data_IF_223353452518
#
_entry.id   IF_223353452518
#
_cell.length_a   1.000
_cell.length_b   1.000
_cell.length_c   1.000
_cell.angle_alpha   90.00
_cell.angle_beta   90.00
_cell.angle_gamma   90.00
#
_symmetry.space_group_name_H-M   'P 1'
#
loop_
_entity.id
_entity.type
_entity.pdbx_description
1 polymer ?
#
# COMPACT_ATOMS: atom_id res chain seq x y z
N UNK A 1 11.44 3.24 -18.70
CA UNK A 1 10.76 1.29 -17.90
C UNK A 1 11.35 0.37 -17.44
N UNK A 2 12.98 0.07 -17.65
CA UNK A 2 13.77 -0.97 -17.22
C UNK A 2 14.35 -0.09 -15.72
N UNK A 3 14.67 1.22 -15.59
CA UNK A 3 14.73 2.10 -14.55
C UNK A 3 14.43 1.62 -13.22
N UNK A 4 13.44 1.58 -13.20
CA UNK A 4 12.21 1.74 -12.23
C UNK A 4 12.31 -0.16 -12.17
N UNK A 5 12.21 -1.00 -13.12
CA UNK A 5 12.05 -2.66 -12.61
C UNK A 5 13.64 -2.37 -12.03
N UNK A 6 14.54 -2.12 -12.10
CA UNK A 6 16.02 -1.95 -11.85
C UNK A 6 16.20 -2.05 -10.08
N UNK A 7 15.77 -0.82 -9.52
CA UNK A 7 15.11 -0.48 -8.17
C UNK A 7 13.98 -1.24 -7.42
N UNK A 8 13.51 -2.00 -7.82
CA UNK A 8 12.02 -3.00 -7.25
C UNK A 8 12.87 -3.73 -7.00
N UNK A 9 13.63 -4.26 -7.80
CA UNK A 9 14.86 -5.31 -7.55
C UNK A 9 15.66 -5.33 -6.52
N UNK A 10 16.16 -4.09 -6.56
CA UNK A 10 16.98 -3.77 -5.50
C UNK A 10 16.67 -3.51 -3.90
N UNK A 11 15.24 -3.35 -4.18
CA UNK A 11 14.31 -2.97 -2.83
C UNK A 11 13.64 -3.97 -2.32
N UNK A 12 13.39 -5.27 -3.12
CA UNK A 12 13.64 -6.70 -2.92
C UNK A 12 14.01 -7.66 -2.20
N UNK A 13 15.67 -7.20 -2.43
CA UNK A 13 16.65 -7.84 -2.14
C UNK A 13 16.69 -7.36 -0.39
N UNK A 14 16.21 -5.96 -0.38
CA UNK A 14 16.78 -5.66 1.55
C UNK A 14 15.22 -6.06 2.25
N UNK A 15 16.03 -7.08 2.73
CA UNK A 15 14.91 -7.78 4.36
C UNK A 15 14.92 -6.28 4.87
N UNK A 16 13.47 -5.87 4.53
CA UNK A 16 12.55 -4.64 5.14
C UNK A 16 12.93 -5.22 6.81
N UNK A 17 13.67 -4.38 8.10
CA UNK A 17 13.52 -4.73 9.29
C UNK A 17 11.89 -4.89 9.61
N UNK A 18 11.21 -4.48 8.85
CA UNK A 18 9.87 -4.62 9.51
C UNK A 18 9.17 -5.92 8.63
N UNK A 19 8.56 -6.41 9.50
CA UNK A 19 7.95 -7.70 9.24
C UNK A 19 6.15 -7.38 8.97
N UNK A 20 5.23 -7.52 8.16
CA UNK A 20 4.13 -7.01 7.94
C UNK A 20 2.93 -7.93 7.48
N UNK A 21 2.29 -8.47 8.36
CA UNK A 21 1.09 -9.42 8.09
C UNK A 21 -0.14 -9.20 8.14
N UNK A 22 -1.33 -9.32 7.50
CA UNK A 22 -2.32 -8.92 7.02
C UNK A 22 -3.40 -9.62 6.70
N UNK A 23 -4.08 -10.30 7.45
CA UNK A 23 -4.89 -11.36 7.60
C UNK A 23 -6.69 -10.52 7.18
N UNK A 24 -7.58 -10.96 6.11
CA UNK A 24 -8.83 -10.88 5.92
C UNK A 24 -9.93 -11.63 6.17
N UNK A 25 -11.01 -11.12 7.07
CA UNK A 25 -11.61 -12.29 7.89
C UNK A 25 -13.19 -11.23 7.19
N UNK A 26 -14.14 -11.79 6.00
CA UNK A 26 -15.39 -11.26 6.10
C UNK A 26 -14.79 -9.78 5.70
N UNK A 27 -15.26 -8.88 6.39
CA UNK A 27 -15.58 -7.82 5.70
C UNK A 27 -14.19 -7.15 7.14
N UNK A 28 -13.78 -7.53 7.73
CA UNK A 28 -12.29 -7.00 8.57
C UNK A 28 -11.34 -7.25 8.23
N UNK A 29 -10.17 -6.49 8.47
CA UNK A 29 -8.72 -7.04 8.55
C UNK A 29 -8.01 -7.03 10.02
N UNK A 30 -7.17 -8.02 9.84
CA UNK A 30 -6.13 -8.18 11.13
C UNK A 30 -4.75 -7.74 10.86
N UNK A 31 -4.23 -6.38 11.12
CA UNK A 31 -2.70 -6.40 10.58
C UNK A 31 -1.65 -6.56 11.72
N UNK A 32 -1.38 -6.96 11.76
CA UNK A 32 -0.07 -7.14 12.57
C UNK A 32 1.70 -6.84 12.02
N UNK A 33 2.34 -5.91 12.68
CA UNK A 33 3.57 -5.93 12.31
C UNK A 33 4.74 -6.04 13.58
N UNK A 34 5.96 -6.09 12.87
CA UNK A 34 6.94 -6.70 14.18
C UNK A 34 8.11 -5.84 13.32
N UNK A 35 9.28 -5.36 13.94
CA UNK A 35 10.24 -4.09 13.67
C UNK A 35 11.44 -4.66 14.28
N UNK A 36 12.58 -5.32 13.61
CA UNK A 36 13.80 -5.84 14.22
C UNK A 36 15.12 -5.54 13.15
N UNK A 37 15.99 -4.51 13.47
CA UNK A 37 15.79 -3.38 14.38
C UNK A 37 14.55 -2.24 14.76
N UNK A 38 14.12 -1.97 15.80
CA UNK A 38 13.16 -0.57 15.38
C UNK A 38 13.63 0.05 14.95
N UNK A 39 12.86 0.94 13.25
CA UNK A 39 13.36 1.76 12.83
C UNK A 39 12.81 3.43 14.01
N UNK A 40 14.24 4.43 13.60
CA UNK A 40 14.32 5.24 14.22
C UNK A 40 12.80 6.56 14.28
N UNK A 41 12.20 6.66 13.09
CA UNK A 41 10.67 6.87 13.03
C UNK A 41 9.87 6.53 13.78
N UNK A 42 8.18 6.78 14.10
CA UNK A 42 6.91 6.38 13.98
C UNK A 42 6.57 6.36 12.63
N UNK A 43 6.05 4.82 12.12
CA UNK A 43 5.36 4.29 10.18
C UNK A 43 3.83 4.84 11.13
N UNK A 44 3.22 5.76 9.89
CA UNK A 44 1.84 5.74 10.05
C UNK A 44 1.81 4.36 9.02
N UNK A 45 0.02 3.74 9.32
CA UNK A 45 -0.15 2.60 8.92
C UNK A 45 -1.17 3.09 8.02
N UNK A 46 -1.45 2.56 6.92
CA UNK A 46 -2.46 3.16 5.54
C UNK A 46 -2.73 2.16 5.08
N UNK A 47 -4.18 2.42 4.94
CA UNK A 47 -4.97 1.56 4.22
C UNK A 47 -5.42 2.42 2.67
N UNK A 48 -4.92 1.15 1.67
CA UNK A 48 -5.15 1.75 0.35
C UNK A 48 -6.35 0.90 -0.81
N UNK A 49 -7.48 1.41 -0.87
CA UNK A 49 -7.94 0.83 -2.20
C UNK A 49 -7.64 1.08 -3.34
N UNK A 50 -7.74 0.22 -4.10
CA UNK A 50 -7.95 0.48 -5.81
C UNK A 50 -8.80 -0.51 -6.78
N UNK A 51 -8.96 0.36 -7.35
CA UNK A 51 -9.56 -0.71 -8.83
C UNK A 51 -8.45 -1.25 -9.73
N UNK A 52 -8.29 -2.18 -9.92
CA UNK A 52 -6.90 -2.92 -10.64
C UNK A 52 -7.09 -2.45 -12.35
N UNK A 53 -8.28 -1.81 -12.82
CA UNK A 53 -7.55 -1.77 -14.38
C UNK A 53 -9.20 -0.75 -14.57
N UNK A 54 -9.59 0.01 -15.54
CA UNK A 54 -10.26 0.75 -15.54
C UNK A 54 -10.22 1.55 -17.40
N UNK A 55 -10.71 1.48 -18.42
CA UNK A 55 -10.56 1.58 -19.75
C UNK A 55 -11.13 2.83 -20.03
N UNK A 56 -10.39 4.24 -20.04
CA UNK A 56 -11.37 4.93 -20.75
C UNK A 56 -11.27 5.78 -21.94
N UNK A 57 -12.34 5.97 -22.67
CA UNK A 57 -12.54 6.88 -23.95
C UNK A 57 -12.08 8.41 -24.08
N UNK A 58 -11.37 8.62 -24.54
CA UNK A 58 -11.29 10.08 -24.44
C UNK A 58 -11.87 10.68 -25.76
N UNK A 59 -13.03 11.59 -25.31
CA UNK A 59 -14.15 12.17 -25.74
C UNK A 59 -14.00 13.41 -26.69
N UNK A 60 -12.67 14.36 -25.99
CA UNK A 60 -12.35 15.50 -26.36
C UNK A 60 -10.95 15.97 -26.17
N UNK A 61 -10.23 17.12 -26.25
CA UNK A 61 -8.55 17.43 -26.44
C UNK A 61 -8.09 16.63 -27.27
N UNK A 62 -6.52 17.50 -27.25
CA UNK A 62 -5.66 16.68 -27.97
C UNK A 62 -5.24 15.18 -27.70
N UNK A 63 -5.57 14.51 -26.84
CA UNK A 63 -5.74 13.29 -27.02
C UNK A 63 -6.94 12.44 -27.31
N UNK A 64 -8.20 12.96 -27.94
CA UNK A 64 -9.42 12.41 -28.34
C UNK A 64 -8.93 11.67 -29.04
N UNK A 65 -10.41 10.73 -28.90
CA UNK A 65 -9.81 8.97 -29.93
C UNK A 65 -8.51 8.40 -29.42
N UNK A 66 -7.88 8.30 -28.33
CA UNK A 66 -7.48 7.47 -27.67
C UNK A 66 -7.95 6.74 -26.51
N UNK A 67 -7.95 5.36 -26.67
CA UNK A 67 -8.21 4.47 -25.75
C UNK A 67 -7.34 4.26 -24.42
N UNK A 68 -7.28 4.91 -23.07
CA UNK A 68 -6.60 4.76 -22.25
C UNK A 68 -6.67 3.36 -21.09
N UNK A 69 -5.87 2.33 -20.92
CA UNK A 69 -6.08 1.32 -19.76
C UNK A 69 -5.39 1.90 -18.57
N UNK A 70 -5.75 2.41 -17.19
CA UNK A 70 -5.39 3.01 -16.30
C UNK A 70 -5.44 1.64 -15.22
N UNK A 71 -4.19 1.17 -14.60
CA UNK A 71 -4.14 0.28 -13.79
C UNK A 71 -3.97 1.09 -12.36
N UNK A 72 -4.47 -0.19 -11.49
CA UNK A 72 -3.92 0.12 -9.78
C UNK A 72 -4.27 1.69 -9.31
N UNK A 73 -5.81 2.49 -10.10
CA UNK A 73 -6.26 3.41 -9.23
C UNK A 73 -6.65 3.35 -8.70
N UNK A 74 -6.13 4.45 -7.48
CA UNK A 74 -6.42 4.21 -6.17
C UNK A 74 -7.73 5.48 -5.84
N UNK A 75 -8.58 4.77 -5.18
CA UNK A 75 -10.05 4.29 -4.93
C UNK A 75 -10.60 5.49 -3.44
N UNK A 76 -8.99 4.82 -2.49
CA UNK A 76 -9.57 5.35 -1.36
C UNK A 76 -8.23 5.01 -0.66
N UNK A 77 -7.78 6.39 0.04
CA UNK A 77 -6.47 6.47 1.39
C UNK A 77 -6.75 6.80 2.64
N UNK A 78 -6.63 5.75 3.40
CA UNK A 78 -7.23 6.14 4.80
C UNK A 78 -5.93 5.93 5.69
N UNK A 79 -5.57 6.69 7.15
CA UNK A 79 -4.29 6.82 8.19
C UNK A 79 -5.54 6.04 9.07
N UNK A 80 -4.66 4.14 9.51
CA UNK A 80 -5.13 3.66 10.73
C UNK A 80 -4.21 3.78 11.88
N UNK A 81 -3.38 4.96 11.75
CA UNK A 81 -2.09 5.40 13.10
C UNK A 81 -1.51 5.12 12.62
N UNK A 82 -0.68 5.69 13.41
CA UNK A 82 0.60 5.82 13.66
C UNK A 82 1.60 4.60 14.72
N UNK A 83 2.48 4.28 14.24
CA UNK A 83 3.08 2.66 15.02
C UNK A 83 4.59 3.34 14.92
N UNK A 84 4.99 3.43 16.85
CA UNK A 84 6.53 3.48 17.08
C UNK A 84 7.61 2.64 16.69
N UNK A 85 6.90 1.43 16.70
CA UNK A 85 7.67 0.40 16.11
C UNK A 85 8.84 -0.10 17.61
N UNK A 86 8.22 0.10 18.62
CA UNK A 86 9.05 -0.01 19.90
C UNK A 86 8.05 -1.08 20.46
N UNK A 87 7.13 -1.84 20.16
CA UNK A 87 6.69 -3.19 20.42
C UNK A 87 5.56 -3.60 19.22
N UNK A 88 5.29 -4.42 19.56
CA UNK A 88 4.70 -5.01 18.02
C UNK A 88 3.43 -4.35 17.87
N UNK A 89 3.33 -4.44 16.54
CA UNK A 89 1.71 -3.31 15.71
C UNK A 89 0.67 -4.96 16.24
N UNK A 90 -0.80 -4.56 16.40
CA UNK A 90 -2.05 -4.88 16.15
C UNK A 90 -3.09 -4.53 16.15
N UNK A 91 -3.70 -4.36 14.79
CA UNK A 91 -4.96 -3.24 14.62
C UNK A 91 -5.88 -4.00 13.85
N UNK A 92 -7.08 -3.70 14.06
CA UNK A 92 -7.77 -4.28 13.16
C UNK A 92 -8.85 -2.92 12.53
N UNK A 93 -9.22 -3.22 11.33
CA UNK A 93 -9.64 -2.18 10.06
C UNK A 93 -10.95 -2.84 9.99
N UNK A 94 -12.40 -1.81 9.25
CA UNK A 94 -13.20 -2.33 8.32
C UNK A 94 -12.71 -2.14 7.16
N UNK A 95 -13.03 -3.61 6.73
CA UNK A 95 -12.56 -3.67 4.77
C UNK A 95 -13.48 -4.66 3.81
N UNK A 96 -14.94 -3.83 4.45
CA UNK A 96 -16.00 -4.29 2.95
C UNK A 96 -16.02 -4.53 1.51
N UNK A 97 -16.33 -5.06 1.43
CA UNK A 97 -16.52 -4.86 -0.43
C UNK A 97 -15.65 -5.61 -1.39
N UNK A 98 -15.72 -5.36 -2.32
CA UNK A 98 -14.85 -6.56 -3.22
C UNK A 98 -13.63 -5.63 -4.20
N UNK A 99 -13.35 -4.73 -3.54
CA UNK A 99 -11.91 -4.11 -3.88
C UNK A 99 -10.72 -4.29 -3.73
N UNK A 100 -9.96 -4.47 -3.91
CA UNK A 100 -8.79 -4.97 -3.53
C UNK A 100 -7.98 -3.65 -2.97
N UNK A 101 -7.41 -3.97 -1.82
CA UNK A 101 -6.27 -3.28 -1.73
C UNK A 101 -4.82 -3.14 -0.88
N UNK A 102 -3.91 -2.06 -0.17
CA UNK A 102 -2.87 -2.65 0.26
C UNK A 102 -3.13 -1.89 1.63
N UNK A 103 -2.00 -2.26 2.76
CA UNK A 103 -1.40 -1.75 4.07
C UNK A 103 -0.04 -1.49 3.20
N UNK A 104 -0.09 -0.08 3.85
CA UNK A 104 1.38 0.56 3.74
C UNK A 104 2.01 1.11 4.90
N UNK A 105 2.72 0.64 5.50
CA UNK A 105 3.49 0.89 6.45
C UNK A 105 4.92 2.34 6.22
N UNK A 106 4.55 2.92 6.29
CA UNK A 106 5.76 4.63 5.74
C UNK A 106 5.95 5.76 7.29
N UNK A 107 7.31 5.95 6.94
CA UNK A 107 8.19 7.19 8.10
C UNK A 107 7.18 8.59 7.46
N UNK A 108 7.01 8.84 8.66
CA UNK A 108 6.27 10.15 8.56
C UNK A 108 7.18 11.06 7.84
N UNK A 109 6.39 11.61 6.44
CA UNK A 109 7.15 13.40 5.61
C UNK A 109 6.94 12.43 3.97
N UNK A 110 7.85 13.23 3.40
CA UNK A 110 7.90 12.59 1.89
C UNK A 110 9.18 11.61 2.22
N UNK A 111 8.53 10.10 2.60
CA UNK A 111 9.00 9.55 3.20
C UNK A 111 9.29 7.84 2.39
N UNK A 112 9.96 6.85 3.00
CA UNK A 112 10.38 5.74 2.49
C UNK A 112 9.10 5.00 3.18
N UNK A 113 8.68 3.63 2.35
CA UNK A 113 7.66 2.65 2.58
C UNK A 113 8.56 1.94 3.17
N UNK A 114 8.38 1.09 4.77
CA UNK A 114 9.00 0.27 5.08
C UNK A 114 8.93 -0.82 4.84
N UNK A 115 7.39 -1.11 4.74
CA UNK A 115 6.50 -2.19 4.41
C UNK A 115 5.19 -2.04 3.77
N UNK A 116 4.70 -2.66 2.99
CA UNK A 116 3.53 -3.13 2.10
C UNK A 116 2.83 -4.89 2.09
N UNK A 117 1.65 -4.87 2.48
CA UNK A 117 1.37 -5.95 1.66
C UNK A 117 -0.49 -5.59 1.26
N UNK A 118 -0.52 -6.81 -0.18
CA UNK A 118 -1.77 -6.59 -0.78
C UNK A 118 -2.62 -6.90 0.29
N UNK A 119 -3.97 -6.89 -0.18
CA UNK A 119 -5.33 -7.50 0.41
C UNK A 119 -6.18 -7.97 -0.96
N UNK A 120 -6.28 -9.07 -1.08
CA UNK A 120 -7.45 -9.30 -2.09
C UNK A 120 -9.18 -9.52 -1.75
#
# INVERSE_FOLDING_TARGET
PEETATQLQKHLAVTSAVDLTVERKGDVLTIRADADPAPEAPLRVQLVRYMPEETVTIERGENAGKTITYHNIVTSWEGLGEWQANAPLELTAPFGGDQPGAVILQIAGPAEILAAARID
#
